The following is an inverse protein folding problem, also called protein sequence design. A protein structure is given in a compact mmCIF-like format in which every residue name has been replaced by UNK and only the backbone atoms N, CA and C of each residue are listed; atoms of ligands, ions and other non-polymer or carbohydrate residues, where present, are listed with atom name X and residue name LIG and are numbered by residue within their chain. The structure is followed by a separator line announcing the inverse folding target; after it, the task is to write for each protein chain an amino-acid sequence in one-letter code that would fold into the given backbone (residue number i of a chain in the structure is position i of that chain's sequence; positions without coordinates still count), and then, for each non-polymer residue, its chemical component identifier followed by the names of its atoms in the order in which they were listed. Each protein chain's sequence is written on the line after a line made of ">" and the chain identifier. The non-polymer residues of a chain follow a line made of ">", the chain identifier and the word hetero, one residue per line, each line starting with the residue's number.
data_IF_787570625863
#
_entry.id   IF_787570625863
#
_cell.length_a   1.000
_cell.length_b   1.000
_cell.length_c   1.000
_cell.angle_alpha   90.00
_cell.angle_beta   90.00
_cell.angle_gamma   90.00
#
_symmetry.space_group_name_H-M   'P 1'
#
loop_
_entity.id
_entity.type
_entity.pdbx_description
1 polymer ?
#
# COMPACT_ATOMS: atom_id res chain seq x y z
N UNK A 1 -11.69 -17.27 -0.35
CA UNK A 1 -13.22 -17.34 -0.65
C UNK A 1 -13.05 -15.90 -2.21
N UNK A 2 -14.26 -16.13 -3.18
CA UNK A 2 -14.72 -15.34 -4.02
C UNK A 2 -15.64 -14.42 -3.49
N UNK A 3 -15.83 -13.12 -3.48
CA UNK A 3 -17.14 -12.07 -3.47
C UNK A 3 -17.22 -11.90 -5.11
N UNK A 4 -17.91 -12.55 -5.83
CA UNK A 4 -18.05 -11.69 -7.25
C UNK A 4 -18.94 -10.61 -7.08
N UNK A 5 -17.95 -9.50 -7.62
CA UNK A 5 -18.91 -7.99 -7.66
C UNK A 5 -19.18 -7.62 -9.01
N UNK A 6 -19.96 -8.01 -9.30
CA UNK A 6 -20.23 -8.66 -11.30
C UNK A 6 -19.47 -9.19 -12.40
N UNK A 7 -20.16 -9.54 -13.19
CA UNK A 7 -19.59 -10.48 -13.84
C UNK A 7 -17.65 -10.34 -14.54
N UNK A 8 -17.64 -8.87 -14.22
CA UNK A 8 -16.41 -8.25 -14.32
C UNK A 8 -15.59 -7.91 -13.24
N UNK A 9 -15.77 -7.72 -11.50
CA UNK A 9 -14.36 -8.02 -10.90
C UNK A 9 -14.86 -9.27 -10.14
N UNK A 10 -14.07 -9.49 -9.56
CA UNK A 10 -13.84 -10.75 -8.36
C UNK A 10 -12.69 -10.38 -7.75
N UNK A 11 -13.21 -9.99 -6.57
CA UNK A 11 -12.65 -9.39 -5.13
C UNK A 11 -12.84 -10.85 -4.53
N UNK A 12 -11.52 -11.13 -4.68
CA UNK A 12 -10.67 -12.58 -3.33
C UNK A 12 -10.75 -12.18 -2.24
N UNK A 13 -11.02 -12.86 -1.36
CA UNK A 13 -10.77 -12.24 -0.04
C UNK A 13 -9.33 -13.30 -0.01
N UNK A 14 -8.02 -12.60 -0.31
CA UNK A 14 -6.91 -13.33 0.67
C UNK A 14 -6.79 -13.64 2.25
N UNK A 15 -7.19 -14.47 2.28
CA UNK A 15 -7.66 -15.42 3.86
C UNK A 15 -6.23 -16.05 4.15
N UNK A 16 -5.13 -16.02 4.50
CA UNK A 16 -4.02 -16.38 5.08
C UNK A 16 -4.40 -18.40 5.10
N UNK A 17 -5.29 -18.74 6.08
CA UNK A 17 -5.85 -19.84 6.36
C UNK A 17 -5.80 -20.51 5.13
N UNK A 18 -6.31 -19.56 3.91
CA UNK A 18 -7.26 -20.73 2.93
C UNK A 18 -5.88 -21.40 1.78
N UNK A 19 -4.21 -20.97 1.81
CA UNK A 19 -3.61 -21.40 1.36
C UNK A 19 -2.70 -22.26 1.67
N UNK A 20 -2.94 -22.50 2.76
CA UNK A 20 -2.26 -23.61 3.91
C UNK A 20 -0.50 -23.53 3.41
N UNK A 21 0.03 -22.13 3.77
CA UNK A 21 1.68 -22.22 4.08
C UNK A 21 2.45 -22.76 5.44
N UNK A 22 3.06 -23.93 4.75
CA UNK A 22 3.78 -24.35 6.11
C UNK A 22 5.13 -23.59 6.71
N UNK A 23 4.91 -22.67 7.81
CA UNK A 23 6.03 -22.90 8.23
C UNK A 23 7.38 -23.76 8.27
N UNK A 24 8.34 -23.74 7.48
CA UNK A 24 9.50 -25.15 7.94
C UNK A 24 10.11 -24.40 9.12
N UNK A 25 9.90 -23.93 9.64
CA UNK A 25 10.76 -23.83 10.74
C UNK A 25 10.26 -24.04 11.60
N UNK A 26 8.62 -24.03 12.21
CA UNK A 26 8.21 -24.27 13.08
C UNK A 26 7.36 -25.64 12.85
N UNK A 27 6.94 -26.25 11.46
CA UNK A 27 6.08 -26.96 11.02
C UNK A 27 4.57 -26.73 11.17
N UNK A 28 4.35 -25.38 11.64
CA UNK A 28 2.99 -24.88 11.75
C UNK A 28 2.42 -23.63 10.28
N UNK A 29 1.25 -23.49 10.73
CA UNK A 29 0.59 -22.91 9.56
C UNK A 29 0.99 -21.62 9.48
N UNK A 30 1.54 -20.87 8.31
CA UNK A 30 1.71 -19.50 8.48
C UNK A 30 0.94 -18.26 8.44
N UNK A 31 0.65 -18.01 9.77
CA UNK A 31 -0.25 -16.66 10.25
C UNK A 31 0.04 -15.85 9.57
N UNK A 32 -0.32 -15.17 8.11
CA UNK A 32 -0.02 -13.89 7.29
C UNK A 32 -1.10 -12.92 7.81
N UNK A 33 0.48 -11.58 8.13
CA UNK A 33 -0.24 -10.70 9.12
C UNK A 33 -0.18 -9.14 8.17
N UNK A 34 1.45 -9.61 7.17
CA UNK A 34 0.95 -8.32 6.14
C UNK A 34 1.51 -8.87 4.82
N UNK A 35 0.87 -8.17 3.84
CA UNK A 35 0.93 -8.60 2.09
C UNK A 35 1.41 -7.43 1.62
N UNK A 36 2.52 -7.53 0.97
CA UNK A 36 3.11 -7.03 -0.41
C UNK A 36 2.95 -7.61 -1.94
N UNK A 37 2.49 -7.37 -2.47
CA UNK A 37 2.23 -7.98 -4.48
C UNK A 37 3.61 -6.89 -5.52
N UNK A 38 3.93 -7.47 -6.09
CA UNK A 38 4.59 -7.27 -7.07
C UNK A 38 4.96 -8.20 -8.39
N UNK A 39 4.48 -7.74 -9.20
CA UNK A 39 4.99 -8.79 -10.90
C UNK A 39 4.07 -10.25 -10.81
N UNK A 40 3.00 -10.27 -9.69
CA UNK A 40 3.00 -11.53 -9.31
C UNK A 40 3.69 -12.43 -8.44
N UNK A 41 4.67 -11.89 -7.83
CA UNK A 41 4.71 -12.01 -6.41
C UNK A 41 4.35 -11.70 -5.20
N UNK A 42 4.30 -12.23 -4.35
CA UNK A 42 3.79 -11.85 -2.81
C UNK A 42 4.82 -11.77 -1.91
N UNK A 43 5.15 -10.91 -1.15
CA UNK A 43 6.06 -10.66 -0.07
C UNK A 43 4.68 -10.98 0.98
N UNK A 44 4.81 -11.75 2.14
CA UNK A 44 3.88 -12.19 3.13
C UNK A 44 4.61 -12.14 4.55
N UNK A 45 4.93 -11.36 5.62
CA UNK A 45 4.80 -11.49 6.94
C UNK A 45 4.10 -11.92 7.86
N UNK A 46 4.69 -12.61 8.63
CA UNK A 46 3.66 -12.82 9.97
C UNK A 46 4.35 -12.56 11.55
N UNK A 47 3.49 -12.30 12.36
CA UNK A 47 3.70 -11.51 13.82
C UNK A 47 4.73 -12.82 14.60
N UNK A 48 4.63 -13.94 14.02
CA UNK A 48 6.10 -14.77 14.15
C UNK A 48 7.50 -14.30 13.59
N UNK A 49 7.25 -13.23 13.11
CA UNK A 49 8.43 -12.24 13.08
C UNK A 49 9.36 -12.95 11.17
N UNK A 50 8.80 -14.30 10.70
CA UNK A 50 8.58 -14.61 9.73
C UNK A 50 8.55 -13.87 8.48
N UNK A 51 9.27 -13.96 6.97
CA UNK A 51 9.24 -13.39 6.23
C UNK A 51 9.23 -14.33 4.88
N UNK A 52 8.11 -14.43 3.98
CA UNK A 52 8.27 -15.62 2.62
C UNK A 52 8.23 -14.60 1.61
N UNK A 53 9.31 -14.50 -0.10
CA UNK A 53 8.76 -14.68 -0.86
C UNK A 53 7.60 -15.96 -1.43
N UNK A 54 6.46 -15.27 -2.61
CA UNK A 54 5.77 -16.72 -2.60
C UNK A 54 5.32 -16.17 -4.15
N UNK A 55 5.58 -16.98 -4.81
CA UNK A 55 4.18 -16.87 -5.61
C UNK A 55 3.20 -18.18 -6.32
N UNK A 56 2.55 -17.42 -5.90
CA UNK A 56 1.33 -18.13 -5.25
C UNK A 56 0.39 -19.30 -6.92
N UNK A 57 1.17 -19.02 -8.12
CA UNK A 57 0.64 -19.46 -9.61
C UNK A 57 2.03 -20.38 -10.04
N UNK A 58 3.24 -20.31 -9.22
CA UNK A 58 3.91 -21.77 -9.43
C UNK A 58 4.25 -22.44 -8.05
N UNK A 59 3.62 -21.85 -7.00
CA UNK A 59 3.53 -22.73 -5.56
C UNK A 59 5.35 -22.53 -5.32
N UNK A 60 6.43 -21.59 -5.66
CA UNK A 60 7.58 -21.46 -5.67
C UNK A 60 7.45 -20.96 -4.07
N UNK A 61 8.23 -20.53 -3.04
CA UNK A 61 8.33 -20.19 -1.61
C UNK A 61 10.37 -19.63 -1.72
N UNK A 62 10.12 -18.50 -1.14
CA UNK A 62 11.45 -18.78 -0.49
C UNK A 62 11.46 -17.46 0.76
N UNK A 63 12.13 -18.36 2.06
CA UNK A 63 11.82 -17.84 3.28
C UNK A 63 13.21 -16.76 3.43
N UNK A 64 12.94 -15.89 3.69
CA UNK A 64 14.06 -15.01 4.56
C UNK A 64 14.14 -15.14 5.91
N UNK A 65 15.19 -15.49 6.28
CA UNK A 65 15.70 -15.13 7.63
C UNK A 65 16.74 -13.84 8.13
N UNK A 66 16.36 -13.38 9.14
CA UNK A 66 16.88 -12.15 9.48
C UNK A 66 17.20 -12.40 11.06
N UNK A 67 18.28 -12.35 11.47
CA UNK A 67 18.77 -12.52 12.91
C UNK A 67 18.66 -11.81 14.15
N UNK A 68 18.12 -10.16 13.75
CA UNK A 68 17.77 -9.54 14.92
C UNK A 68 16.42 -9.03 14.29
N UNK A 69 15.19 -9.40 15.23
CA UNK A 69 14.07 -8.45 15.10
C UNK A 69 13.39 -8.50 16.04
N UNK A 70 13.83 -7.39 17.26
CA UNK A 70 12.85 -7.37 18.32
C UNK A 70 11.58 -7.03 18.67
N UNK A 71 11.16 -5.77 16.98
CA UNK A 71 10.55 -5.01 17.04
C UNK A 71 9.99 -4.87 15.80
N UNK A 72 9.12 -6.31 15.62
CA UNK A 72 8.15 -5.94 13.83
C UNK A 72 7.10 -5.68 13.89
N UNK A 73 6.42 -5.24 14.97
CA UNK A 73 5.09 -4.61 15.15
C UNK A 73 4.42 -3.67 14.15
N UNK A 74 5.74 -2.98 13.87
CA UNK A 74 5.38 -1.64 12.60
C UNK A 74 6.44 -1.58 11.49
N UNK A 75 6.98 -2.93 11.38
CA UNK A 75 7.96 -3.10 10.34
C UNK A 75 7.18 -3.45 8.94
N UNK A 76 7.00 -2.00 8.18
CA UNK A 76 7.03 -2.73 6.25
C UNK A 76 7.52 -3.39 5.38
N UNK A 77 7.28 -4.40 4.46
CA UNK A 77 8.38 -4.91 3.90
C UNK A 77 7.60 -4.86 2.20
N UNK A 78 8.50 -4.55 1.44
CA UNK A 78 7.95 -4.18 0.14
C UNK A 78 9.01 -5.05 -0.70
N UNK A 79 8.69 -5.42 -2.11
CA UNK A 79 9.57 -6.29 -2.91
C UNK A 79 9.45 -5.65 -4.32
N UNK A 80 10.43 -5.40 -4.89
CA UNK A 80 11.02 -4.42 -6.31
C UNK A 80 11.86 -5.49 -7.44
N UNK A 81 11.05 -5.52 -8.82
CA UNK A 81 12.15 -6.23 -9.41
C UNK A 81 13.13 -5.27 -9.74
N UNK A 82 14.80 -5.49 -10.03
CA UNK A 82 15.45 -4.70 -10.40
C UNK A 82 16.21 -5.26 -11.54
N UNK A 83 16.95 -4.84 -12.29
CA UNK A 83 18.04 -4.85 -12.93
C UNK A 83 19.19 -4.36 -13.01
N UNK A 84 19.93 -6.01 -12.82
CA UNK A 84 21.40 -6.05 -12.46
C UNK A 84 21.92 -7.02 -13.71
N UNK A 85 23.58 -6.63 -13.41
CA UNK A 85 24.35 -7.56 -14.32
C UNK A 85 23.70 -8.53 -15.66
N UNK A 86 23.04 -7.35 -15.92
CA UNK A 86 22.22 -7.94 -17.36
C UNK A 86 20.95 -8.91 -17.43
N UNK A 87 20.77 -9.71 -15.89
CA UNK A 87 19.20 -9.72 -15.27
C UNK A 87 18.19 -9.35 -14.65
N UNK A 88 17.08 -9.69 -14.65
CA UNK A 88 16.43 -9.15 -13.68
C UNK A 88 16.27 -10.46 -12.74
N UNK A 89 16.30 -9.19 -11.31
CA UNK A 89 16.44 -10.08 -9.55
C UNK A 89 15.30 -9.46 -9.23
N UNK A 90 14.89 -9.70 -7.95
CA UNK A 90 14.00 -8.72 -6.67
C UNK A 90 15.06 -8.43 -5.49
N UNK A 91 14.74 -7.63 -5.36
CA UNK A 91 15.20 -7.46 -4.17
C UNK A 91 14.09 -6.76 -2.71
N UNK A 92 14.55 -7.30 -1.64
CA UNK A 92 13.73 -6.99 -0.55
C UNK A 92 13.88 -5.33 0.49
N UNK A 93 12.94 -4.69 0.18
CA UNK A 93 12.88 -3.66 0.51
C UNK A 93 12.21 -3.31 2.04
N UNK A 94 13.00 -2.91 3.23
CA UNK A 94 12.07 -2.74 4.99
C UNK A 94 12.69 -1.70 5.40
N UNK A 95 11.42 -1.13 5.81
CA UNK A 95 11.21 0.43 6.28
C UNK A 95 10.93 -0.52 8.09
N UNK A 96 11.69 0.81 8.85
CA UNK A 96 12.08 0.48 10.62
C UNK A 96 11.13 1.67 11.01
N UNK A 97 9.81 2.04 11.10
CA UNK A 97 9.14 3.34 11.66
C UNK A 97 9.89 3.75 13.21
N UNK A 98 10.45 4.67 13.35
CA UNK A 98 11.28 5.25 14.57
C UNK A 98 9.76 4.58 16.09
N UNK A 99 10.99 3.82 16.59
CA UNK A 99 10.64 3.28 18.02
C UNK A 99 11.23 4.40 18.72
N UNK A 100 11.04 4.47 20.15
CA UNK A 100 11.64 5.38 21.41
C UNK A 100 12.95 5.70 21.51
N UNK A 101 14.00 4.40 21.04
CA UNK A 101 15.35 4.59 21.11
C UNK A 101 16.03 4.29 19.62
N UNK A 102 15.26 3.93 18.63
CA UNK A 102 15.69 3.58 17.14
C UNK A 102 15.57 5.01 15.94
N UNK A 103 16.72 5.28 15.23
CA UNK A 103 15.92 6.23 14.34
C UNK A 103 15.58 5.61 13.16
N UNK A 104 14.57 6.21 12.15
CA UNK A 104 13.59 5.27 11.28
C UNK A 104 15.29 4.95 10.18
N UNK A 105 14.72 3.66 9.82
CA UNK A 105 15.47 3.13 8.87
C UNK A 105 14.89 2.40 7.49
N UNK A 106 15.61 2.38 6.19
CA UNK A 106 15.48 1.71 5.10
C UNK A 106 16.29 0.90 5.21
N UNK A 107 16.14 -0.37 4.67
CA UNK A 107 17.83 -1.41 4.94
C UNK A 107 16.55 -2.23 3.31
N UNK A 108 17.66 -2.55 2.59
CA UNK A 108 17.52 -3.26 1.38
C UNK A 108 18.19 -4.65 1.35
N UNK A 109 17.58 -6.03 0.67
CA UNK A 109 18.21 -6.92 0.99
C UNK A 109 18.08 -7.75 0.01
N UNK A 110 19.30 -7.91 -0.95
CA UNK A 110 19.47 -8.87 -1.91
C UNK A 110 19.10 -10.24 -1.59
N UNK A 111 17.63 -10.95 -2.27
CA UNK A 111 17.31 -11.84 -1.80
C UNK A 111 18.30 -13.44 -2.02
N UNK A 112 18.85 -13.36 -2.88
CA UNK A 112 19.71 -13.95 -3.10
C UNK A 112 21.31 -14.79 -1.88
N UNK A 113 21.68 -13.37 -1.37
CA UNK A 113 22.97 -13.29 -1.08
C UNK A 113 22.27 -12.95 0.80
N UNK A 114 20.88 -12.53 1.06
CA UNK A 114 20.64 -12.68 2.21
C UNK A 114 21.26 -11.49 2.87
N UNK A 115 21.59 -10.37 2.51
CA UNK A 115 22.78 -8.97 2.67
C UNK A 115 21.92 -7.64 3.06
N UNK A 116 22.16 -7.70 3.83
CA UNK A 116 20.96 -6.05 4.60
C UNK A 116 22.35 -5.24 4.17
N UNK A 117 21.53 -3.92 3.74
CA UNK A 117 22.21 -2.81 3.57
C UNK A 117 21.52 -1.47 4.05
N UNK A 118 21.72 -0.56 4.94
CA UNK A 118 21.11 0.75 5.10
C UNK A 118 20.94 1.73 4.03
N UNK A 119 19.69 2.13 3.55
CA UNK A 119 19.53 3.13 2.58
C UNK A 119 19.80 4.68 3.18
N UNK A 120 20.40 5.58 3.42
CA UNK A 120 19.82 7.05 4.01
C UNK A 120 18.58 7.43 3.37
N UNK A 121 18.40 8.03 4.22
CA UNK A 121 16.94 9.19 3.93
C UNK A 121 16.95 10.27 4.35
N UNK A 122 16.04 11.09 4.68
CA UNK A 122 15.73 12.46 4.88
C UNK A 122 14.02 12.66 5.18
N UNK A 123 13.18 11.90 4.64
CA UNK A 123 12.27 12.03 4.60
C UNK A 123 11.48 11.07 5.64
N UNK A 124 9.94 11.30 5.76
CA UNK A 124 9.11 10.64 6.54
C UNK A 124 8.09 9.99 6.25
N UNK A 125 8.10 8.75 6.22
CA UNK A 125 7.22 8.12 5.56
C UNK A 125 5.81 8.41 6.26
N UNK A 126 4.77 8.53 5.28
CA UNK A 126 2.90 9.06 5.89
C UNK A 126 2.12 8.09 5.13
N UNK A 127 1.21 7.10 6.35
CA UNK A 127 0.21 6.37 5.92
C UNK A 127 1.10 5.10 5.23
N UNK A 128 2.02 4.84 6.43
CA UNK A 128 3.19 3.83 5.59
C UNK A 128 2.61 2.37 5.30
N UNK A 129 1.14 1.87 5.63
CA UNK A 129 0.31 1.17 5.04
C UNK A 129 -0.02 1.42 3.70
N UNK A 130 0.12 2.10 2.98
CA UNK A 130 -0.56 2.21 1.76
C UNK A 130 0.22 2.10 0.50
N UNK A 131 1.75 1.30 0.78
CA UNK A 131 2.89 1.56 -0.18
C UNK A 131 1.88 0.58 -1.54
N UNK A 132 2.49 1.25 -2.56
CA UNK A 132 2.34 0.28 -3.92
C UNK A 132 3.73 0.30 -4.82
N UNK A 133 3.18 -1.03 -5.71
CA UNK A 133 4.37 -1.25 -6.38
C UNK A 133 3.62 -1.07 -8.13
N UNK A 134 4.38 -0.24 -9.02
CA UNK A 134 4.45 0.13 -10.17
C UNK A 134 5.52 -0.15 -10.76
N UNK A 135 5.92 -0.87 -12.13
CA UNK A 135 6.87 -0.57 -13.10
C UNK A 135 8.35 -0.53 -12.53
N UNK A 136 9.01 -1.60 -11.74
CA UNK A 136 10.29 -1.60 -11.17
C UNK A 136 10.22 -0.49 -9.87
N UNK A 137 9.22 0.49 -9.66
CA UNK A 137 9.10 1.11 -8.37
C UNK A 137 8.11 1.35 -7.36
N UNK A 138 8.55 1.14 -5.79
CA UNK A 138 7.65 1.63 -5.07
C UNK A 138 7.10 2.81 -4.72
N UNK A 139 5.74 3.19 -4.19
CA UNK A 139 5.34 4.29 -3.91
C UNK A 139 4.54 4.45 -2.38
N UNK A 140 5.07 5.36 -2.00
CA UNK A 140 4.30 6.00 -0.59
C UNK A 140 4.26 7.76 -0.89
N UNK A 141 3.11 7.83 0.04
CA UNK A 141 3.19 9.26 0.79
C UNK A 141 4.37 9.52 1.72
N UNK A 142 4.64 10.95 1.32
CA UNK A 142 6.22 11.20 2.69
C UNK A 142 5.86 12.79 2.97
N UNK A 143 6.59 12.91 3.93
CA UNK A 143 6.80 14.83 4.20
C UNK A 143 8.15 14.66 5.23
N UNK A 144 8.75 15.64 4.82
CA UNK A 144 9.73 16.32 5.15
C UNK A 144 9.92 16.61 6.77
N UNK A 145 8.57 16.80 7.10
CA UNK A 145 8.34 17.35 8.52
C UNK A 145 7.44 16.38 9.22
N UNK A 146 7.05 16.09 10.62
CA UNK A 146 6.65 15.04 11.85
C UNK A 146 5.34 16.06 12.23
N UNK A 147 5.31 17.39 11.87
CA UNK A 147 4.68 18.54 12.47
C UNK A 147 3.29 18.41 11.77
N UNK A 148 1.90 18.60 12.31
CA UNK A 148 0.79 18.47 12.27
C UNK A 148 0.82 19.45 10.95
N UNK A 149 0.34 18.92 9.85
CA UNK A 149 0.19 19.90 8.57
C UNK A 149 1.10 20.02 7.65
N UNK A 150 2.22 19.14 7.49
CA UNK A 150 3.20 18.95 6.93
C UNK A 150 2.56 18.61 5.03
N UNK A 151 3.47 19.61 4.32
CA UNK A 151 3.39 18.91 3.22
C UNK A 151 3.70 17.88 2.57
N UNK A 152 2.78 17.50 1.91
CA UNK A 152 2.81 15.59 1.39
C UNK A 152 3.50 15.41 0.08
N UNK A 153 4.11 14.65 0.06
CA UNK A 153 4.60 14.37 -1.73
C UNK A 153 4.56 13.04 -1.53
N UNK A 154 4.38 12.31 -2.98
CA UNK A 154 4.90 11.05 -3.45
C UNK A 154 6.09 10.45 -3.34
N UNK A 155 6.23 9.67 -2.61
CA UNK A 155 7.87 8.86 -2.73
C UNK A 155 7.83 7.81 -3.47
N UNK A 156 9.14 7.64 -4.68
CA UNK A 156 9.23 6.48 -5.26
C UNK A 156 10.30 6.01 -4.69
N UNK A 157 10.60 4.78 -4.69
CA UNK A 157 12.26 4.19 -4.74
C UNK A 157 11.95 3.21 -5.61
N UNK A 158 13.38 3.17 -6.31
CA UNK A 158 13.48 2.57 -7.63
C UNK A 158 14.73 1.67 -7.34
N UNK A 159 14.68 0.33 -7.32
CA UNK A 159 15.15 -0.46 -6.98
C UNK A 159 15.86 -1.20 -7.93
N UNK A 160 16.27 -0.68 -9.42
CA UNK A 160 17.24 -0.84 -9.98
C UNK A 160 18.21 0.21 -9.50
N UNK A 161 18.13 1.41 -9.28
CA UNK A 161 18.82 2.28 -9.13
C UNK A 161 19.36 3.06 -7.72
N UNK A 162 18.12 1.56 -6.98
CA UNK A 162 18.66 2.21 -5.62
C UNK A 162 18.68 3.52 -4.98
N UNK A 163 17.73 4.45 -5.85
CA UNK A 163 17.28 6.18 -5.37
C UNK A 163 15.38 6.05 -5.03
N UNK A 164 15.56 7.02 -3.96
CA UNK A 164 14.41 7.88 -3.85
C UNK A 164 14.32 8.68 -4.68
N UNK A 165 12.86 9.16 -5.23
CA UNK A 165 12.80 10.30 -5.84
C UNK A 165 11.25 11.28 -5.44
N UNK A 166 11.33 12.36 -5.68
CA UNK A 166 10.07 12.85 -4.98
C UNK A 166 9.31 13.53 -6.28
N UNK A 167 7.76 13.08 -5.84
CA UNK A 167 7.25 13.59 -6.67
C UNK A 167 5.42 14.62 -6.20
N UNK A 168 5.35 15.83 -6.91
CA UNK A 168 4.01 16.07 -6.21
C UNK A 168 2.44 15.47 -6.58
N UNK A 169 2.04 15.04 -5.29
CA UNK A 169 0.81 14.73 -5.42
C UNK A 169 -0.47 16.04 -5.80
N UNK A 170 -1.48 15.96 -6.47
CA UNK A 170 -2.57 16.79 -7.00
C UNK A 170 -2.46 18.15 -6.58
N UNK A 171 -2.56 17.91 -5.10
CA UNK A 171 -2.49 19.65 -4.64
C UNK A 171 -1.56 19.66 -3.79
N UNK A 172 -0.28 20.03 -3.98
CA UNK A 172 1.01 20.38 -3.25
C UNK A 172 1.00 21.04 -1.91
N UNK A 173 -0.27 21.77 -2.01
CA UNK A 173 0.02 22.97 -0.80
C UNK A 173 -1.48 22.42 0.09
N UNK A 174 -2.03 21.68 -0.45
CA UNK A 174 -3.12 21.23 0.75
C UNK A 174 -2.47 20.41 1.72
N UNK A 175 -2.85 19.69 3.17
CA UNK A 175 -2.98 18.89 4.12
C UNK A 175 -3.52 18.38 4.06
N UNK A 176 -3.66 16.69 3.84
CA UNK A 176 -4.67 15.48 3.72
C UNK A 176 -4.53 15.11 5.41
N UNK A 177 -5.69 14.65 5.64
CA UNK A 177 -5.79 13.63 7.14
C UNK A 177 -6.05 12.48 6.51
N UNK A 178 -5.91 11.89 5.15
CA UNK A 178 -6.30 10.16 4.55
C UNK A 178 -5.42 10.57 3.89
N UNK A 179 -4.12 10.09 3.10
CA UNK A 179 -4.11 9.26 1.64
C UNK A 179 -4.09 7.96 1.51
N UNK A 180 -4.17 7.54 0.70
CA UNK A 180 -4.30 6.05 -0.07
C UNK A 180 -3.83 5.92 -1.54
N UNK A 181 -2.84 5.23 -1.78
CA UNK A 181 -2.52 4.60 -2.94
C UNK A 181 -3.39 3.62 -3.71
N UNK A 182 -3.11 3.39 -4.94
CA UNK A 182 -3.97 2.16 -5.43
C UNK A 182 -3.07 2.46 -7.29
N UNK A 183 -3.07 1.29 -7.65
CA UNK A 183 -2.80 1.13 -9.27
C UNK A 183 -3.93 0.92 -10.27
N UNK A 184 -4.12 1.45 -11.11
CA UNK A 184 -4.76 1.33 -12.38
C UNK A 184 -4.23 0.73 -13.79
N UNK A 185 -4.45 -0.32 -13.80
CA UNK A 185 -4.48 -1.33 -15.68
C UNK A 185 -2.96 -1.02 -15.44
N UNK A 186 -1.96 -1.15 -14.05
CA UNK A 186 -0.45 -1.54 -14.45
C UNK A 186 0.30 -0.60 -15.29
N UNK A 187 -0.47 0.53 -14.82
CA UNK A 187 0.26 1.93 -16.03
C UNK A 187 0.15 3.21 -14.75
N UNK A 188 -1.27 3.43 -14.59
CA UNK A 188 -1.16 4.60 -13.75
C UNK A 188 -1.66 4.61 -11.98
N UNK A 189 -0.86 5.72 -11.38
CA UNK A 189 -1.23 5.39 -9.97
C UNK A 189 -2.44 6.69 -9.79
N UNK A 190 -3.27 5.92 -8.74
CA UNK A 190 -4.44 6.85 -8.40
C UNK A 190 -4.01 7.28 -6.64
N UNK A 191 -4.80 8.31 -6.88
CA UNK A 191 -4.83 8.46 -5.28
C UNK A 191 -6.41 9.35 -4.80
N UNK A 192 -6.24 8.60 -3.08
CA UNK A 192 -7.52 8.87 -2.41
C UNK A 192 -7.26 9.77 -1.99
N UNK A 193 -7.20 10.99 -1.54
CA UNK A 193 -7.25 12.45 -0.78
C UNK A 193 -8.73 12.58 -0.02
N UNK A 194 -8.08 12.72 1.18
CA UNK A 194 -9.36 13.82 2.02
C UNK A 194 -8.07 14.96 3.01
N UNK A 195 -8.46 16.10 2.18
CA UNK A 195 -8.33 17.04 2.72
C UNK A 195 -8.30 17.01 4.22
N UNK A 196 -7.44 18.18 4.90
CA UNK A 196 -7.85 19.04 6.27
C UNK A 196 -8.72 19.86 6.08
N UNK A 197 -9.40 20.35 7.74
CA UNK A 197 -10.23 21.17 7.35
C UNK A 197 -8.90 22.61 7.80
N UNK A 198 -9.19 23.70 7.06
CA UNK A 198 -8.35 24.76 7.25
C UNK A 198 -9.29 25.28 8.41
N UNK A 199 -8.04 25.61 9.71
CA UNK A 199 -8.37 25.81 11.21
C UNK A 199 -9.21 27.74 10.76
N UNK A 200 -8.89 27.98 9.41
CA UNK A 200 -9.65 29.36 9.43
C UNK A 200 -10.42 29.26 8.15
N UNK A 201 -11.41 28.64 7.39
CA UNK A 201 -12.00 28.59 6.18
C UNK A 201 -12.49 29.92 5.99
N UNK A 202 -12.43 30.07 4.86
CA UNK A 202 -12.45 30.96 3.67
C UNK A 202 -13.96 31.16 3.75
N UNK A 203 -14.77 31.62 3.39
CA UNK A 203 -16.22 32.13 3.28
C UNK A 203 -16.90 30.84 2.07
N UNK A 204 -15.91 31.30 0.72
CA UNK A 204 -15.65 30.33 -0.24
C UNK A 204 -15.25 28.66 -0.09
N UNK A 205 -14.26 28.42 0.79
CA UNK A 205 -14.04 26.72 1.53
C UNK A 205 -15.16 26.65 2.06
N UNK A 206 -16.11 26.70 2.13
CA UNK A 206 -17.59 26.18 2.59
C UNK A 206 -17.89 24.86 1.73
N UNK A 207 -17.13 24.25 0.80
CA UNK A 207 -17.22 23.41 -0.07
C UNK A 207 -16.78 22.22 0.59
N UNK A 208 -17.86 21.39 1.18
CA UNK A 208 -18.02 20.68 2.26
C UNK A 208 -16.65 19.32 1.99
N UNK A 209 -16.28 18.65 3.56
CA UNK A 209 -15.33 17.59 3.33
C UNK A 209 -15.35 16.86 2.51
N UNK A 210 -14.84 16.98 0.99
CA UNK A 210 -14.98 15.54 -0.04
C UNK A 210 -13.45 14.95 -0.02
N UNK A 211 -13.68 13.83 0.05
CA UNK A 211 -12.57 12.67 -0.51
C UNK A 211 -12.56 13.32 -2.26
N UNK A 212 -11.99 13.21 -2.15
CA UNK A 212 -11.13 13.24 -3.83
C UNK A 212 -10.66 12.06 -4.45
N UNK A 213 -11.04 11.23 -5.75
CA UNK A 213 -10.23 10.49 -6.17
C UNK A 213 -9.34 10.67 -7.66
N UNK A 214 -8.37 11.00 -7.08
CA UNK A 214 -7.12 11.13 -8.46
C UNK A 214 -6.53 9.77 -9.10
N UNK A 215 -6.04 10.17 -10.70
CA UNK A 215 -5.24 9.12 -11.70
C UNK A 215 -4.80 10.15 -11.81
N UNK A 216 -3.18 9.22 -12.26
CA UNK A 216 -2.00 10.21 -13.06
C UNK A 216 -2.02 10.04 -14.67
N UNK A 217 -1.18 10.55 -15.13
CA UNK A 217 -1.17 10.55 -16.62
C UNK A 217 -0.02 9.01 -16.39
N UNK A 218 0.27 8.31 -17.43
CA UNK A 218 0.89 6.70 -17.08
C UNK A 218 2.03 7.03 -16.92
N UNK A 219 2.78 6.63 -15.80
CA UNK A 219 4.04 6.21 -15.26
C UNK A 219 5.04 5.54 -16.25
N UNK A 220 6.00 6.75 -16.86
CA UNK A 220 6.93 6.40 -18.05
C UNK A 220 8.26 6.98 -16.93
N UNK A 221 9.50 6.63 -17.38
CA UNK A 221 10.62 6.51 -16.87
C UNK A 221 11.40 7.49 -17.62
N UNK A 222 11.09 8.32 -18.64
CA UNK A 222 11.30 8.78 -19.14
C UNK A 222 10.58 10.69 -18.81
N UNK A 223 9.61 10.82 -18.52
CA UNK A 223 9.03 12.04 -18.12
C UNK A 223 9.01 12.71 -16.82
N UNK A 224 9.37 11.92 -15.97
CA UNK A 224 9.57 11.75 -14.15
C UNK A 224 8.54 13.09 -13.54
N UNK A 225 7.62 13.71 -14.53
CA UNK A 225 6.59 14.86 -14.21
C UNK A 225 5.25 13.77 -14.52
N UNK A 226 4.90 13.47 -13.10
CA UNK A 226 3.46 13.29 -12.97
C UNK A 226 2.33 14.27 -12.65
N UNK A 227 1.59 14.01 -13.88
CA UNK A 227 0.14 15.19 -14.15
C UNK A 227 -0.75 14.21 -13.60
N UNK A 228 -2.03 14.79 -12.67
CA UNK A 228 -3.10 14.04 -11.96
C UNK A 228 -4.41 14.78 -12.75
N UNK A 229 -5.53 14.01 -13.06
CA UNK A 229 -6.97 14.41 -13.02
C UNK A 229 -7.72 13.93 -12.18
N UNK A 230 -8.81 14.38 -12.07
CA UNK A 230 -9.50 14.57 -10.78
C UNK A 230 -10.81 13.48 -11.56
N UNK A 231 -10.80 12.15 -10.86
CA UNK A 231 -12.07 11.02 -11.69
C UNK A 231 -13.19 11.93 -11.14
N UNK A 232 -13.55 11.45 -9.73
CA UNK A 232 -14.63 12.56 -9.25
C UNK A 232 -14.30 12.88 -7.52
N UNK A 233 -15.30 13.64 -6.85
CA UNK A 233 -15.26 13.80 -5.61
C UNK A 233 -16.46 13.55 -4.85
N UNK A 234 -16.53 12.73 -3.77
CA UNK A 234 -17.27 11.79 -2.71
C UNK A 234 -17.82 13.05 -1.89
N UNK A 235 -19.19 13.26 -1.80
CA UNK A 235 -19.58 14.21 -0.04
C UNK A 235 -19.31 13.10 1.07
N UNK A 236 -19.12 13.90 2.41
CA UNK A 236 -18.26 13.12 3.36
C UNK A 236 -19.57 12.01 4.42
N UNK A 237 -20.68 11.22 3.27
CA UNK A 237 -21.28 10.46 3.39
C UNK A 237 -21.70 9.27 2.69
N UNK A 238 -21.01 8.17 3.54
CA UNK A 238 -20.50 7.57 4.95
C UNK A 238 -19.08 8.74 5.17
N UNK A 239 -18.63 8.19 6.23
CA UNK A 239 -17.31 8.61 6.75
C UNK A 239 -16.36 7.74 6.07
N UNK A 240 -15.83 7.80 5.15
CA UNK A 240 -14.87 6.95 4.00
C UNK A 240 -14.11 7.62 4.36
N UNK A 241 -12.29 6.71 4.68
CA UNK A 241 -11.40 7.44 5.11
C UNK A 241 -11.12 8.41 6.25
N UNK A 242 -11.86 8.32 7.16
CA UNK A 242 -12.40 8.51 8.33
C UNK A 242 -10.78 7.79 9.22
N UNK A 243 -10.69 7.02 9.09
CA UNK A 243 -9.69 5.83 9.21
C UNK A 243 -8.15 6.12 8.85
N UNK A 244 -7.32 6.01 9.33
CA UNK A 244 -6.09 6.14 9.09
C UNK A 244 -5.67 4.61 8.44
N UNK A 245 -6.67 4.02 8.01
CA UNK A 245 -6.54 2.64 7.39
C UNK A 245 -7.24 2.28 6.36
N UNK A 246 -7.11 3.19 4.93
CA UNK A 246 -8.33 2.88 3.86
C UNK A 246 -6.84 2.32 2.72
N UNK A 247 -7.36 1.13 2.33
CA UNK A 247 -7.29 0.63 0.50
C UNK A 247 -8.22 0.70 -0.14
N UNK A 248 -8.03 1.25 -1.43
CA UNK A 248 -8.63 1.21 -2.61
C UNK A 248 -8.74 0.60 -3.73
N UNK A 249 -9.78 0.49 -4.71
CA UNK A 249 -9.61 -0.22 -6.57
C UNK A 249 -10.57 1.19 -6.53
N UNK A 250 -10.16 1.53 -8.20
CA UNK A 250 -10.36 2.77 -9.05
C UNK A 250 -10.47 1.97 -10.33
N UNK A 251 -12.06 2.44 -11.15
CA UNK A 251 -12.31 2.02 -12.51
C UNK A 251 -12.34 3.32 -13.35
N UNK A 252 -11.48 3.74 -13.78
CA UNK A 252 -11.14 5.26 -14.31
C UNK A 252 -12.37 4.95 -15.66
N UNK A 253 -13.47 3.65 -16.32
CA UNK A 253 -13.77 4.04 -17.33
C UNK A 253 -15.49 4.09 -16.81
N UNK A 254 -15.85 3.53 -15.71
CA UNK A 254 -17.05 3.32 -15.19
C UNK A 254 -16.70 4.96 -13.65
N UNK A 255 -15.78 5.08 -13.34
CA UNK A 255 -16.02 5.97 -12.37
C UNK A 255 -16.41 5.43 -11.22
N UNK A 256 -15.77 3.88 -10.55
CA UNK A 256 -16.21 3.31 -9.74
C UNK A 256 -15.13 3.38 -8.48
N UNK A 257 -15.27 3.17 -7.08
CA UNK A 257 -13.83 2.90 -6.64
C UNK A 257 -15.38 1.72 -5.08
N UNK A 258 -14.02 1.21 -5.26
CA UNK A 258 -14.22 -0.05 -4.39
C UNK A 258 -13.11 0.40 -2.75
N UNK A 259 -13.06 0.43 -2.22
CA UNK A 259 -12.82 0.94 -1.03
C UNK A 259 -12.80 -0.09 0.44
N UNK A 260 -11.72 -0.32 1.36
CA UNK A 260 -11.85 -1.04 2.36
C UNK A 260 -11.04 -0.21 3.23
N UNK A 261 -11.72 0.24 4.62
CA UNK A 261 -11.30 0.33 5.73
C UNK A 261 -11.43 0.01 7.00
N UNK A 262 -10.33 -0.15 7.55
CA UNK A 262 -10.79 -0.53 9.09
C UNK A 262 -10.56 0.36 9.93
N UNK A 263 -11.94 -0.16 11.12
CA UNK A 263 -12.18 0.74 12.30
C UNK A 263 -11.87 0.00 13.22
N UNK A 264 -11.88 0.79 14.20
CA UNK A 264 -11.49 0.56 15.64
C UNK A 264 -12.72 0.44 16.69
N UNK A 265 -12.85 -0.30 16.98
CA UNK A 265 -14.93 -0.47 18.13
C UNK A 265 -14.04 -1.23 18.85
N UNK A 266 -13.69 0.13 20.93
CA UNK A 266 -12.86 -0.64 21.51
C UNK A 266 -11.52 -1.56 21.16
N UNK A 267 -11.74 -2.89 21.97
CA UNK A 267 -10.15 -3.64 21.23
C UNK A 267 -10.21 -3.80 20.29
N UNK A 268 -11.10 -4.11 19.35
CA UNK A 268 -11.33 -4.70 18.14
C UNK A 268 -11.35 -4.48 17.49
N UNK A 269 -10.92 -4.60 15.95
CA UNK A 269 -11.34 -4.02 14.14
C UNK A 269 -12.46 -4.51 13.45
N UNK A 270 -13.23 -3.42 12.80
CA UNK A 270 -14.24 -3.63 12.20
C UNK A 270 -13.54 -3.86 10.13
N UNK A 271 -13.86 -4.34 9.76
CA UNK A 271 -13.20 -4.45 7.79
C UNK A 271 -15.10 -3.82 7.59
N UNK A 272 -14.94 -2.51 7.21
CA UNK A 272 -16.10 -2.10 5.97
C UNK A 272 -15.98 -1.78 4.94
N UNK A 273 -16.43 -2.28 4.13
CA UNK A 273 -16.09 -2.51 2.26
C UNK A 273 -17.27 -1.71 1.91
N UNK A 274 -16.78 -0.89 0.70
CA UNK A 274 -17.61 0.46 0.19
C UNK A 274 -17.11 0.24 -1.12
N UNK A 275 -18.74 0.33 -2.11
CA UNK A 275 -18.95 0.75 -3.59
C UNK A 275 -19.13 2.27 -3.57
N UNK A 276 -18.18 2.93 -4.52
CA UNK A 276 -18.75 4.21 -4.39
C UNK A 276 -18.80 5.05 -5.84
N UNK A 277 -20.03 5.48 -6.62
CA UNK A 277 -19.86 5.74 -7.67
C UNK A 277 -19.68 7.77 -8.40
N UNK A 278 -19.64 8.15 -8.71
CA UNK A 278 -19.46 9.73 -9.51
C UNK A 278 -20.74 10.28 -8.79
N UNK A 279 -21.89 9.23 -9.16
CA UNK A 279 -22.93 9.97 -8.37
C UNK A 279 -23.25 9.59 -6.81
N UNK A 280 -22.31 10.14 -6.10
CA UNK A 280 -22.06 9.50 -4.58
C UNK A 280 -22.85 8.38 -3.83
N UNK A 281 -23.47 7.85 -4.67
CA UNK A 281 -24.30 6.81 -3.86
C UNK A 281 -23.38 5.45 -3.30
N UNK A 282 -23.22 5.29 -2.41
CA UNK A 282 -22.84 4.68 -1.41
C UNK A 282 -23.31 3.18 -1.02
N UNK A 283 -23.05 1.94 -1.63
CA UNK A 283 -23.76 0.88 -1.57
C UNK A 283 -22.38 0.10 -0.58
N UNK A 284 -22.85 0.11 0.87
CA UNK A 284 -21.92 -0.84 1.78
C UNK A 284 -22.39 -2.53 1.80
N UNK A 285 -21.26 -3.24 1.62
CA UNK A 285 -21.37 -4.90 0.76
C UNK A 285 -21.17 -5.63 1.89
N UNK A 286 -20.23 -5.17 3.12
CA UNK A 286 -19.64 -6.15 4.31
C UNK A 286 -19.24 -5.67 5.39
N UNK A 287 -19.17 -6.29 6.36
CA UNK A 287 -19.03 -6.09 7.91
C UNK A 287 -18.07 -7.76 8.27
N UNK A 288 -17.01 -7.50 8.12
CA UNK A 288 -15.98 -8.38 8.37
C UNK A 288 -15.19 -8.26 9.81
N UNK A 289 -15.66 -9.15 10.90
CA UNK A 289 -14.41 -9.08 12.17
C UNK A 289 -13.16 -9.19 11.49
N UNK A 290 -12.38 -8.54 11.83
CA UNK A 290 -10.67 -8.74 11.29
C UNK A 290 -10.27 -9.03 12.76
N UNK A 291 -9.74 -10.63 12.66
CA UNK A 291 -9.08 -10.94 13.97
C UNK A 291 -7.72 -11.27 13.51
N UNK A 292 -7.05 -10.63 12.62
CA UNK A 292 -5.97 -11.76 12.43
C UNK A 292 -4.85 -10.69 11.61
N UNK A 293 -5.33 -9.31 10.54
CA UNK A 293 -4.09 -8.64 9.96
C UNK A 293 -3.83 -7.52 10.92
N UNK A 294 -2.39 -7.20 10.40
CA UNK A 294 -1.69 -6.34 10.53
C UNK A 294 -2.04 -4.94 10.14
N UNK A 295 -1.27 -3.89 11.26
CA UNK A 295 -2.07 -1.96 11.32
C UNK A 295 -1.86 -1.66 10.08
N UNK A 296 -0.21 -2.52 9.66
CA UNK A 296 0.22 -1.46 8.56
C UNK A 296 -0.01 -1.94 6.92
N UNK A 297 -0.90 -3.61 6.88
CA UNK A 297 -1.42 -4.39 5.87
C UNK A 297 -2.37 -3.59 5.37
N UNK A 298 -1.78 -3.49 3.60
CA UNK A 298 -3.05 -2.98 2.84
C UNK A 298 -4.04 -4.11 2.58
N UNK A 299 -5.52 -3.60 2.91
CA UNK A 299 -7.00 -4.14 2.87
C UNK A 299 -7.25 -4.53 1.40
N UNK A 300 -7.36 -3.86 0.27
CA UNK A 300 -7.38 -4.22 -0.94
C UNK A 300 -6.02 -4.11 -2.03
N UNK A 301 -5.52 -4.70 -2.73
CA UNK A 301 -4.84 -4.77 -3.79
C UNK A 301 -5.05 -5.35 -4.90
N UNK A 302 -4.59 -5.21 -6.40
CA UNK A 302 -5.07 -5.61 -7.35
C UNK A 302 -4.09 -6.35 -7.87
N UNK A 303 -3.99 -8.01 -7.58
CA UNK A 303 -3.39 -8.88 -7.45
C UNK A 303 -2.94 -9.45 -9.51
N UNK A 304 -2.74 -9.50 -9.66
CA UNK A 304 -1.94 -9.84 -11.37
C UNK A 304 -1.22 -11.33 -11.36
N UNK A 305 -1.93 -12.42 -11.35
CA UNK A 305 -1.26 -14.21 -11.50
C UNK A 305 0.19 -13.25 -12.50
N UNK A 306 1.57 -13.99 -12.16
CA UNK A 306 2.77 -14.40 -13.40
C UNK A 306 3.53 -15.68 -13.02
N UNK A 307 3.71 -16.35 -14.15
CA UNK A 307 4.53 -17.10 -14.08
C UNK A 307 6.17 -17.16 -13.83
N UNK A 308 6.66 -15.96 -13.15
CA UNK A 308 7.96 -15.44 -13.04
C UNK A 308 8.47 -15.99 -11.87
N UNK A 309 9.55 -16.82 -12.02
CA UNK A 309 10.22 -17.29 -10.83
C UNK A 309 11.41 -16.60 -9.88
N UNK A 310 10.53 -17.10 -8.73
CA UNK A 310 11.75 -16.49 -7.45
C UNK A 310 13.40 -17.12 -7.75
N UNK A 311 14.21 -16.57 -8.22
CA UNK A 311 15.93 -16.78 -8.08
C UNK A 311 16.06 -16.70 -6.83
#
# INVERSE_FOLDING_TARGET
>A
MVLKLTKEYRLCSFRGDELGLIDPLYSAEFKISHVFHCDGLLVCTSENRRIVVWNPCTGQTKWITHSNNRDMYYVTYTLGRCYQNNNYSYKLLRHMPSSSNEKRTFEICEINSYLWRRIPHDFILQFDHSSVYLKGKTYWCASDSAQYGAVLYLLSFDYTTERFARMCLPDPNCSYQTVSLSVVREEKLAVLLRPRPRPRPRPCDRHGKKIEIWISSAIDDETKVVSWSKIFALEDRPRLGSCYHTSFLVDEEKKIAICRERRTCGKSYVLLQYIVGEDNQVTQLDFALSSCLHRNSQLLFNYVPSLVQIQ
#
